data_IF_983630267889
#
_entry.id   IF_983630267889
#
_cell.length_a   1.000
_cell.length_b   1.000
_cell.length_c   1.000
_cell.angle_alpha   90.00
_cell.angle_beta   90.00
_cell.angle_gamma   90.00
#
_symmetry.space_group_name_H-M   'P 1'
#
loop_
_entity.id
_entity.type
_entity.pdbx_description
1 polymer ?
#
# COMPACT_ATOMS: atom_id res chain seq x y z
N UNK A 1 -17.30 -7.11 -17.18
CA UNK A 1 -16.00 -6.14 -16.90
C UNK A 1 -15.54 -6.29 -14.97
N UNK A 2 -14.59 -6.60 -15.56
CA UNK A 2 -13.87 -6.74 -13.66
C UNK A 2 -14.16 -5.66 -12.86
N UNK A 3 -14.64 -5.75 -11.42
CA UNK A 3 -14.32 -4.50 -11.08
C UNK A 3 -13.52 -3.85 -10.89
N UNK A 4 -13.66 -2.60 -10.95
CA UNK A 4 -12.22 -1.65 -10.70
C UNK A 4 -11.98 -1.40 -9.61
N UNK A 5 -10.39 -1.57 -9.35
CA UNK A 5 -9.69 -1.46 -8.00
C UNK A 5 -9.93 0.20 -7.61
N UNK A 6 -10.00 0.06 -6.60
CA UNK A 6 -9.80 1.79 -5.84
C UNK A 6 -8.87 1.48 -4.86
N UNK A 7 -7.82 2.39 -5.17
CA UNK A 7 -6.92 2.55 -4.38
C UNK A 7 -6.77 3.89 -3.55
N UNK A 8 -6.51 3.97 -2.51
CA UNK A 8 -5.48 4.90 -1.73
C UNK A 8 -4.12 4.52 -1.23
N UNK A 9 -3.61 5.77 -1.41
CA UNK A 9 -1.73 5.99 -0.82
C UNK A 9 -1.98 6.49 0.66
N UNK A 10 -1.55 5.53 1.69
CA UNK A 10 -0.82 6.53 2.64
C UNK A 10 0.32 6.91 2.81
N UNK A 11 0.62 8.17 3.20
CA UNK A 11 1.81 8.70 3.12
C UNK A 11 2.38 8.30 4.70
N UNK A 12 3.67 7.75 4.31
CA UNK A 12 4.34 7.58 5.21
C UNK A 12 5.19 8.24 6.76
N UNK A 13 4.45 9.36 6.65
CA UNK A 13 5.21 10.25 7.44
C UNK A 13 4.56 10.23 9.14
N UNK A 14 3.13 9.43 8.96
CA UNK A 14 2.40 9.37 10.51
C UNK A 14 3.07 8.01 11.40
N UNK A 15 3.01 8.22 12.45
CA UNK A 15 3.54 7.64 13.89
C UNK A 15 2.56 6.02 13.55
N UNK A 16 3.26 5.26 13.50
CA UNK A 16 2.83 3.55 13.44
C UNK A 16 1.28 3.60 14.07
N UNK A 17 0.88 3.94 15.24
CA UNK A 17 -0.31 4.22 15.96
C UNK A 17 -1.32 4.27 15.36
N UNK A 18 -0.88 5.78 14.48
CA UNK A 18 -1.76 6.56 13.87
C UNK A 18 -2.38 6.07 12.72
N UNK A 19 -1.70 5.64 11.85
CA UNK A 19 -1.39 4.72 10.70
C UNK A 19 -2.72 3.78 10.69
N UNK A 20 -2.44 2.80 12.00
CA UNK A 20 -3.07 1.37 12.47
C UNK A 20 -4.24 2.12 13.02
N UNK A 21 -4.54 3.57 13.40
CA UNK A 21 -6.36 3.50 13.98
C UNK A 21 -7.10 4.08 12.59
N UNK A 22 -6.22 4.94 11.55
CA UNK A 22 -6.81 5.35 10.71
C UNK A 22 -7.02 4.40 9.53
N UNK A 23 -6.23 3.20 8.93
CA UNK A 23 -6.47 2.08 8.32
C UNK A 23 -7.86 1.50 9.06
N UNK A 24 -8.00 0.82 10.68
CA UNK A 24 -8.86 0.22 11.42
C UNK A 24 -10.28 1.51 10.81
N UNK A 25 -10.68 2.95 11.03
CA UNK A 25 -11.43 3.58 11.30
C UNK A 25 -11.90 3.57 9.10
N UNK A 26 -11.10 3.57 8.53
CA UNK A 26 -11.53 3.39 7.12
C UNK A 26 -11.98 2.04 6.69
N UNK A 27 -11.16 1.29 7.44
CA UNK A 27 -11.87 -0.29 6.92
C UNK A 27 -13.49 -0.44 7.20
N UNK A 28 -13.53 -0.13 8.85
CA UNK A 28 -15.07 -0.21 9.35
C UNK A 28 -16.20 0.56 8.89
N UNK A 29 -15.36 1.81 8.53
CA UNK A 29 -16.54 2.70 8.05
C UNK A 29 -16.73 2.96 6.34
N UNK A 30 -15.66 2.34 5.60
CA UNK A 30 -15.47 3.04 4.28
C UNK A 30 -15.80 1.10 3.56
N UNK A 31 -15.68 0.27 4.05
CA UNK A 31 -14.95 -0.73 3.53
C UNK A 31 -13.76 -1.12 2.90
N UNK A 32 -12.56 -0.11 3.34
CA UNK A 32 -11.41 -0.29 3.29
C UNK A 32 -10.60 -1.71 3.36
N UNK A 33 -9.60 -2.45 2.36
CA UNK A 33 -9.40 -3.35 3.09
C UNK A 33 -7.46 -2.94 2.78
N UNK A 34 -7.02 -2.65 4.08
CA UNK A 34 -5.43 -2.47 4.48
C UNK A 34 -4.34 -3.19 3.81
N UNK A 35 -3.63 -2.89 3.27
CA UNK A 35 -2.67 -3.75 2.67
C UNK A 35 -1.02 -2.77 3.02
N UNK A 36 -0.38 -3.40 3.90
CA UNK A 36 0.91 -2.99 4.20
C UNK A 36 2.18 -3.26 3.17
N UNK A 37 2.59 -2.76 2.18
CA UNK A 37 3.54 -2.96 1.31
C UNK A 37 4.86 -3.63 1.91
N UNK A 38 5.35 -3.10 3.03
CA UNK A 38 6.30 -3.74 4.34
C UNK A 38 5.88 -5.18 4.74
N UNK A 39 4.75 -5.56 5.30
CA UNK A 39 3.90 -6.58 5.95
C UNK A 39 4.04 -8.13 4.69
N UNK A 40 3.48 -7.43 3.24
CA UNK A 40 3.92 -8.26 2.25
C UNK A 40 5.51 -8.93 1.79
N UNK A 41 6.40 -7.77 1.52
CA UNK A 41 7.51 -8.11 1.89
C UNK A 41 8.25 -9.19 2.54
N UNK A 42 8.00 -8.81 3.94
CA UNK A 42 8.36 -9.78 5.32
C UNK A 42 7.84 -10.93 5.24
N UNK A 43 6.50 -11.03 4.30
CA UNK A 43 5.62 -12.32 4.73
C UNK A 43 6.12 -13.01 3.47
N UNK A 44 6.52 -12.68 1.97
CA UNK A 44 7.03 -12.88 1.23
C UNK A 44 8.55 -13.78 1.45
N UNK A 45 9.32 -13.10 2.12
CA UNK A 45 10.67 -13.41 2.41
C UNK A 45 10.68 -14.69 3.65
N UNK A 46 9.21 -14.51 4.33
CA UNK A 46 9.24 -15.78 5.05
C UNK A 46 8.44 -17.37 4.93
N UNK A 47 7.85 -17.12 3.44
CA UNK A 47 7.36 -18.23 2.96
C UNK A 47 8.59 -18.87 2.04
N UNK A 48 9.06 -20.02 2.51
CA UNK A 48 9.24 -20.81 1.88
C UNK A 48 9.53 -21.36 0.35
N UNK A 49 8.05 -21.55 0.03
CA UNK A 49 7.59 -21.50 -1.19
C UNK A 49 7.51 -20.46 -2.16
N UNK A 50 8.44 -19.28 -1.61
CA UNK A 50 8.61 -18.00 -2.75
C UNK A 50 9.33 -17.92 -3.95
N UNK A 51 8.63 -17.62 -4.65
CA UNK A 51 9.69 -17.30 -6.02
C UNK A 51 10.69 -15.67 -5.72
N UNK A 52 10.51 -14.93 -4.72
CA UNK A 52 11.03 -13.86 -4.56
C UNK A 52 11.38 -13.81 -3.09
N UNK A 53 11.18 -14.26 -1.71
CA UNK A 53 11.75 -14.84 -0.67
C UNK A 53 13.57 -14.33 -0.76
N UNK A 54 14.43 -15.16 -1.35
CA UNK A 54 15.62 -14.87 -1.60
C UNK A 54 16.38 -13.72 -1.95
N UNK A 55 15.53 -12.97 -3.13
CA UNK A 55 15.78 -12.12 -3.75
C UNK A 55 15.65 -10.59 -2.90
N UNK A 56 14.42 -11.16 -1.93
CA UNK A 56 13.83 -9.88 -0.88
C UNK A 56 14.79 -9.96 0.13
N UNK A 57 15.25 -11.48 0.87
CA UNK A 57 16.03 -10.88 2.32
C UNK A 57 17.26 -10.66 1.56
N UNK A 58 17.87 -10.79 0.03
CA UNK A 58 19.43 -10.17 0.25
C UNK A 58 19.16 -8.52 -0.42
N UNK A 59 18.08 -8.01 -0.81
CA UNK A 59 17.75 -6.53 -0.55
C UNK A 59 18.18 -6.01 0.45
N UNK A 60 17.40 -6.39 1.60
CA UNK A 60 17.00 -5.85 3.04
C UNK A 60 18.29 -6.04 3.53
N UNK A 61 18.84 -7.00 3.21
CA UNK A 61 20.19 -7.39 4.22
C UNK A 61 21.29 -6.34 3.63
N UNK A 62 21.28 -6.31 2.65
CA UNK A 62 22.22 -4.91 2.11
C UNK A 62 21.85 -3.87 2.33
N UNK A 63 20.74 -3.48 2.52
CA UNK A 63 20.13 -2.48 2.98
C UNK A 63 19.70 -1.55 1.59
N UNK A 64 19.68 -2.11 0.41
CA UNK A 64 18.97 -1.56 -0.43
C UNK A 64 17.86 -1.70 -1.06
N UNK A 65 16.60 -0.68 -1.24
CA UNK A 65 15.64 -1.06 -1.80
C UNK A 65 15.04 -2.27 -2.69
N UNK A 66 14.29 -3.07 -2.26
CA UNK A 66 13.73 -3.98 -3.20
C UNK A 66 13.04 -3.41 -4.68
N UNK A 67 13.14 -4.06 -5.67
CA UNK A 67 12.92 -3.64 -7.13
C UNK A 67 11.11 -3.52 -6.91
N UNK A 68 10.94 -2.56 -7.89
CA UNK A 68 9.64 -1.84 -7.33
C UNK A 68 8.18 -3.03 -7.91
N UNK A 69 8.75 -3.85 -9.20
CA UNK A 69 8.16 -5.02 -9.67
C UNK A 69 7.69 -5.91 -8.68
N UNK A 70 8.62 -5.91 -7.60
CA UNK A 70 8.03 -7.09 -6.71
C UNK A 70 7.52 -6.76 -5.73
N UNK A 71 7.30 -5.21 -5.74
CA UNK A 71 6.33 -5.36 -4.37
C UNK A 71 5.03 -4.34 -5.06
N UNK A 72 4.82 -4.14 -6.85
CA UNK A 72 3.94 -4.13 -7.14
C UNK A 72 3.05 -5.57 -7.55
N UNK A 73 3.65 -6.47 -7.85
CA UNK A 73 3.16 -7.82 -8.40
C UNK A 73 2.67 -8.36 -7.00
N UNK A 74 3.06 -8.25 -5.83
CA UNK A 74 2.98 -8.27 -4.60
C UNK A 74 1.64 -7.87 -3.79
N UNK A 75 1.29 -6.46 -4.38
CA UNK A 75 0.01 -5.77 -3.69
C UNK A 75 -1.03 -6.06 -4.84
N UNK A 76 -0.46 -6.63 -6.02
CA UNK A 76 -1.48 -7.11 -7.03
C UNK A 76 -2.46 -8.35 -6.95
N UNK A 77 -1.57 -9.22 -6.46
CA UNK A 77 -1.58 -10.71 -5.71
C UNK A 77 -2.68 -10.39 -4.62
N UNK A 78 -2.66 -9.42 -3.74
CA UNK A 78 -3.77 -9.49 -2.51
C UNK A 78 -4.65 -8.75 -2.78
N UNK A 79 -4.80 -8.04 -3.77
CA UNK A 79 -6.03 -7.26 -4.53
C UNK A 79 -6.81 -8.52 -4.90
N UNK A 80 -6.62 -9.09 -6.06
CA UNK A 80 -6.27 -10.45 -7.00
C UNK A 80 -7.39 -11.14 -5.96
N UNK A 81 -6.72 -11.98 -4.85
CA UNK A 81 -7.74 -12.98 -3.83
C UNK A 81 -8.38 -12.32 -3.38
N UNK A 82 -8.58 -10.86 -2.59
CA UNK A 82 -9.30 -10.25 -1.89
C UNK A 82 -10.25 -9.85 -2.24
N UNK A 83 -10.18 -9.71 -4.45
CA UNK A 83 -11.37 -9.51 -4.67
C UNK A 83 -11.68 -10.93 -5.21
N UNK A 84 -11.50 -11.94 -5.54
CA UNK A 84 -11.51 -13.22 -5.68
C UNK A 84 -12.16 -13.53 -4.62
N UNK A 85 -11.85 -13.49 -3.40
CA UNK A 85 -12.74 -14.24 -1.99
C UNK A 85 -14.17 -13.10 -1.86
N UNK A 86 -14.27 -12.07 -2.50
CA UNK A 86 -15.28 -11.25 -2.09
C UNK A 86 -15.57 -9.73 -3.34
N UNK A 87 -15.97 -10.13 -4.53
CA UNK A 87 -16.60 -8.98 -5.39
C UNK A 87 -16.70 -7.63 -4.57
N UNK A 88 -17.12 -7.40 -3.73
CA UNK A 88 -17.15 -5.95 -2.72
C UNK A 88 -15.99 -5.32 -2.06
N UNK A 89 -15.13 -6.47 -2.16
CA UNK A 89 -14.16 -5.72 -1.77
C UNK A 89 -13.01 -5.07 -2.35
N UNK A 90 -13.61 -4.20 -3.54
CA UNK A 90 -12.71 -3.77 -4.29
C UNK A 90 -11.84 -2.43 -4.07
N UNK A 91 -11.76 -1.87 -2.76
CA UNK A 91 -11.27 -0.28 -2.25
C UNK A 91 -10.43 -0.92 -1.22
N UNK A 92 -9.20 -0.51 -1.47
CA UNK A 92 -7.67 -0.80 -0.99
C UNK A 92 -6.69 0.18 0.01
N UNK A 93 -6.60 0.46 0.74
CA UNK A 93 -5.48 1.50 1.75
C UNK A 93 -4.32 0.81 1.53
N UNK A 94 -3.43 1.56 0.81
CA UNK A 94 -1.75 0.87 0.79
C UNK A 94 -1.04 1.78 1.53
N UNK A 95 -0.30 1.09 2.40
CA UNK A 95 0.43 1.96 2.89
C UNK A 95 2.01 1.20 2.97
N UNK A 96 3.19 2.44 2.87
CA UNK A 96 4.74 2.13 2.82
C UNK A 96 4.57 1.78 1.31
N UNK A 97 3.90 2.31 0.52
CA UNK A 97 4.08 2.31 -0.99
C UNK A 97 3.24 3.50 -1.56
N UNK A 98 3.42 4.37 -2.79
CA UNK A 98 4.88 4.51 -3.24
C UNK A 98 5.68 4.97 -2.13
N UNK A 99 7.53 4.88 -2.17
CA UNK A 99 8.16 5.18 -1.49
C UNK A 99 8.92 6.66 -2.08
N UNK A 100 9.39 6.11 -3.29
CA UNK A 100 9.94 7.68 -4.19
C UNK A 100 9.43 7.73 -5.59
N UNK A 101 9.65 8.48 -6.25
CA UNK A 101 8.98 8.94 -7.83
C UNK A 101 9.24 7.11 -8.93
N UNK A 102 10.10 6.89 -8.63
CA UNK A 102 10.46 5.17 -9.21
C UNK A 102 9.09 4.42 -8.51
N UNK A 103 9.14 4.29 -7.30
CA UNK A 103 7.96 3.10 -6.98
C UNK A 103 6.69 3.71 -7.93
N UNK A 104 6.09 4.97 -7.97
CA UNK A 104 5.39 5.31 -8.50
C UNK A 104 4.95 5.25 -9.73
N UNK A 105 6.04 5.78 -10.78
CA UNK A 105 6.48 5.71 -12.26
C UNK A 105 6.40 4.09 -12.69
N UNK A 106 6.60 3.05 -11.97
CA UNK A 106 6.38 1.68 -11.66
C UNK A 106 5.40 1.25 -11.53
N UNK A 107 4.59 1.64 -10.46
CA UNK A 107 2.82 1.38 -10.44
C UNK A 107 2.10 1.83 -11.49
N UNK A 108 2.11 3.38 -11.79
CA UNK A 108 1.71 3.75 -13.28
C UNK A 108 1.96 3.06 -14.22
N UNK A 109 3.03 2.87 -14.95
CA UNK A 109 3.02 1.57 -15.93
C UNK A 109 2.39 0.18 -15.81
N UNK A 110 2.78 -0.31 -14.29
CA UNK A 110 2.52 -1.43 -14.33
C UNK A 110 0.13 -1.51 -13.91
N UNK A 111 -0.10 -0.62 -13.31
CA UNK A 111 -0.91 -0.78 -12.84
C UNK A 111 -2.27 -0.08 -13.62
N UNK A 112 -1.91 0.60 -14.78
CA UNK A 112 -2.90 1.46 -15.67
C UNK A 112 -3.77 0.58 -16.35
N UNK A 113 -4.73 0.83 -15.96
CA UNK A 113 -6.70 0.24 -17.02
C UNK A 113 -6.74 -0.93 -15.46
N UNK A 114 -6.15 -1.23 -14.92
CA UNK A 114 -6.31 -2.49 -13.84
C UNK A 114 -6.73 -1.45 -12.37
N UNK A 115 -6.34 -0.57 -12.03
CA UNK A 115 -6.51 0.37 -10.43
C UNK A 115 -6.56 1.08 -10.61
N UNK A 116 -7.47 1.83 -10.43
CA UNK A 116 -7.83 3.58 -9.88
C UNK A 116 -6.77 4.00 -8.95
N UNK A 117 -6.15 4.89 -8.97
CA UNK A 117 -6.25 5.97 -7.80
C UNK A 117 -6.39 6.83 -7.27
N UNK A 118 -7.48 6.49 -6.59
CA UNK A 118 -8.41 7.74 -6.18
C UNK A 118 -8.05 8.77 -5.56
N UNK A 119 -7.14 8.67 -4.64
CA UNK A 119 -6.32 10.12 -4.03
C UNK A 119 -5.35 9.06 -2.86
N UNK A 120 -4.37 9.87 -2.20
CA UNK A 120 -3.63 10.04 -2.09
C UNK A 120 -3.84 10.83 -0.61
N UNK A 121 -3.72 9.90 0.93
CA UNK A 121 -3.67 10.53 2.10
C UNK A 121 -2.55 11.32 2.59
N UNK A 122 -2.33 12.40 2.74
CA UNK A 122 -1.35 12.81 3.43
C UNK A 122 -1.50 13.34 4.66
N UNK A 123 -1.21 12.60 5.90
CA UNK A 123 -1.42 13.61 6.82
C UNK A 123 -0.18 14.24 7.64
N UNK A 124 -0.33 15.62 7.76
CA UNK A 124 0.69 16.31 8.13
C UNK A 124 0.59 16.87 9.60
N UNK A 125 1.46 16.20 10.41
CA UNK A 125 1.32 16.69 11.77
C UNK A 125 2.61 17.58 11.90
N UNK A 126 1.99 18.63 11.77
CA UNK A 126 3.26 19.90 12.21
C UNK A 126 3.88 19.36 13.93
N UNK A 127 5.01 19.76 14.28
CA UNK A 127 5.05 19.60 15.28
C UNK A 127 4.66 20.59 16.53
N UNK A 128 3.60 20.94 16.06
CA UNK A 128 2.94 22.43 17.35
C UNK A 128 1.50 22.03 17.37
N UNK A 129 1.53 20.99 18.57
CA UNK A 129 0.22 21.58 19.46
C UNK A 129 -1.10 21.45 18.39
N UNK A 130 -1.57 20.26 17.95
CA UNK A 130 -2.99 20.27 18.15
C UNK A 130 -3.34 18.85 17.82
N UNK A 131 -4.10 18.21 18.32
CA UNK A 131 -4.17 16.55 18.86
C UNK A 131 -5.43 16.06 17.47
N UNK A 132 -4.88 16.77 16.44
CA UNK A 132 -6.14 16.47 15.17
C UNK A 132 -5.39 16.41 13.55
N UNK A 133 -4.51 15.75 13.03
CA UNK A 133 -4.58 15.03 12.03
C UNK A 133 -5.04 15.89 10.98
N UNK A 134 -4.68 16.70 9.95
CA UNK A 134 -5.11 17.55 9.04
C UNK A 134 -5.56 16.44 7.98
N UNK A 135 -6.04 16.05 7.35
CA UNK A 135 -6.35 15.43 5.88
C UNK A 135 -6.02 16.17 4.69
N UNK A 136 -5.29 16.36 4.48
CA UNK A 136 -4.88 16.84 2.51
C UNK A 136 -5.11 16.01 1.66
N UNK A 137 -5.74 16.40 0.69
CA UNK A 137 -6.27 15.65 -0.43
C UNK A 137 -5.26 16.21 -1.19
N UNK A 138 -4.12 15.38 -1.44
CA UNK A 138 -3.05 15.60 -2.25
C UNK A 138 -3.77 14.96 -3.98
N UNK A 139 -3.98 15.93 -5.03
CA UNK A 139 -3.99 15.38 -6.30
C UNK A 139 -2.55 15.34 -6.93
N UNK A 140 -1.92 14.36 -7.59
CA UNK A 140 -1.21 14.54 -8.31
C UNK A 140 -1.05 13.59 -9.66
#
# INVERSE_FOLDING_TARGET
>A
LSPTRHNFFLNDKLPLNSKKLASKYLGSKYGYTHLSAGELLRDERKNPDSQYGELIEKYIKEGKIVPVEITISLLKREMDQTMAASAQKNKFLIDGFPRNQDNLQGWNKTMDGKADVSFVLFFDCNNENSDIPSVNKANY
#
